data_IF_987201132169
#
_entry.id   IF_987201132169
#
_cell.length_a   1.000
_cell.length_b   1.000
_cell.length_c   1.000
_cell.angle_alpha   90.00
_cell.angle_beta   90.00
_cell.angle_gamma   90.00
#
_symmetry.space_group_name_H-M   'P 1'
#
loop_
_entity.id
_entity.type
_entity.pdbx_description
1 polymer ?
#
# COMPACT_ATOMS: atom_id res chain seq x y z
N UNK A 1 11.49 -20.43 10.25
CA UNK A 1 11.18 -21.65 11.42
C UNK A 1 10.61 -22.72 11.21
N UNK A 2 11.25 -23.74 11.69
CA UNK A 2 11.21 -25.20 11.10
C UNK A 2 11.06 -25.67 9.56
N UNK A 3 10.02 -26.14 9.50
CA UNK A 3 9.69 -25.92 7.59
C UNK A 3 9.25 -25.09 6.72
N UNK A 4 9.00 -23.98 8.08
CA UNK A 4 8.17 -22.22 7.41
C UNK A 4 9.08 -21.37 7.01
N UNK A 5 8.45 -20.82 6.09
CA UNK A 5 9.03 -19.67 5.57
C UNK A 5 8.33 -18.50 5.67
N UNK A 6 8.71 -17.07 6.58
CA UNK A 6 7.61 -15.84 6.43
C UNK A 6 8.65 -15.04 4.79
N UNK A 7 7.71 -14.55 4.47
CA UNK A 7 8.17 -13.35 3.78
C UNK A 7 7.61 -11.98 4.15
N UNK A 8 8.15 -11.24 3.76
CA UNK A 8 7.75 -9.65 3.44
C UNK A 8 8.66 -8.67 2.59
N UNK A 9 8.13 -7.75 2.45
CA UNK A 9 8.46 -6.70 1.30
C UNK A 9 8.92 -5.44 1.74
N UNK A 10 10.26 -4.65 1.55
CA UNK A 10 10.56 -3.35 1.75
C UNK A 10 9.85 -2.77 0.46
N UNK A 11 8.63 -1.61 0.69
CA UNK A 11 8.92 -0.46 -0.65
C UNK A 11 9.63 1.01 -0.18
N UNK A 12 10.13 1.09 -1.47
CA UNK A 12 11.05 2.23 -1.64
C UNK A 12 10.41 3.08 -2.43
N UNK A 13 9.04 3.88 -2.15
CA UNK A 13 9.12 5.21 -2.74
C UNK A 13 9.49 6.08 -2.75
N UNK A 14 10.07 6.92 -4.41
CA UNK A 14 11.05 7.93 -4.49
C UNK A 14 11.34 8.99 -3.28
N UNK A 15 10.05 9.35 -2.66
CA UNK A 15 9.88 10.76 -1.94
C UNK A 15 10.31 9.96 -0.64
N UNK A 16 10.80 8.89 -0.40
CA UNK A 16 11.49 7.95 0.60
C UNK A 16 13.44 7.97 0.67
N UNK A 17 13.89 8.51 2.01
CA UNK A 17 15.52 8.00 1.50
C UNK A 17 15.58 6.91 1.83
N UNK A 18 15.17 5.98 2.25
CA UNK A 18 15.70 4.88 2.17
C UNK A 18 15.71 4.38 0.87
N UNK A 19 16.92 3.61 0.57
CA UNK A 19 17.48 3.02 -0.30
C UNK A 19 17.34 1.23 -0.17
N UNK A 20 17.91 0.47 -1.42
CA UNK A 20 18.21 -0.93 -1.28
C UNK A 20 19.03 -1.24 -0.81
N UNK A 21 20.64 -0.18 -0.51
CA UNK A 21 21.69 -0.36 0.33
C UNK A 21 21.43 0.02 2.02
N UNK A 22 20.38 0.72 1.95
CA UNK A 22 20.18 0.71 3.76
C UNK A 22 19.06 -0.13 4.16
N UNK A 23 18.53 -0.81 3.35
CA UNK A 23 17.54 -1.92 3.69
C UNK A 23 17.97 -3.18 3.53
N UNK A 24 19.30 -3.13 2.85
CA UNK A 24 20.31 -4.27 3.06
C UNK A 24 20.88 -4.52 4.30
N UNK A 25 21.58 -2.98 4.40
CA UNK A 25 22.84 -2.65 6.08
C UNK A 25 21.88 -2.92 6.88
N UNK A 26 20.71 -2.31 6.93
CA UNK A 26 19.50 -3.14 8.18
C UNK A 26 18.96 -4.50 8.24
N UNK A 27 19.01 -5.13 7.43
CA UNK A 27 18.36 -6.65 7.51
C UNK A 27 20.03 -7.15 8.03
N UNK A 28 20.97 -6.57 7.51
CA UNK A 28 22.07 -7.77 8.01
C UNK A 28 21.99 -7.19 9.68
N UNK A 29 22.32 -5.97 9.93
CA UNK A 29 22.12 -5.59 11.51
C UNK A 29 21.02 -6.33 12.13
N UNK A 30 19.98 -6.89 12.11
CA UNK A 30 19.14 -7.27 12.73
C UNK A 30 19.23 -8.69 12.65
N UNK A 31 19.87 -9.35 11.58
CA UNK A 31 20.40 -11.33 11.03
C UNK A 31 20.71 -12.26 12.58
N UNK A 32 21.20 -11.50 13.47
CA UNK A 32 21.33 -12.21 14.80
C UNK A 32 19.99 -12.21 15.56
N UNK A 33 19.25 -11.48 15.47
CA UNK A 33 17.94 -11.07 16.04
C UNK A 33 17.34 -12.28 15.52
N UNK A 34 16.79 -12.13 14.64
CA UNK A 34 15.64 -12.95 13.53
C UNK A 34 16.57 -14.21 13.50
N UNK A 35 17.32 -14.54 13.48
CA UNK A 35 18.31 -15.96 13.54
C UNK A 35 18.12 -16.61 15.02
N UNK A 36 17.94 -15.73 16.39
CA UNK A 36 17.72 -15.94 17.49
C UNK A 36 16.12 -16.45 17.82
N UNK A 37 15.56 -16.07 16.50
CA UNK A 37 13.92 -16.77 17.02
C UNK A 37 13.62 -18.05 17.21
N UNK A 38 12.76 -18.31 17.93
CA UNK A 38 12.12 -19.86 18.31
C UNK A 38 10.73 -19.91 18.47
N UNK A 39 9.93 -21.08 18.61
CA UNK A 39 9.19 -21.25 19.07
C UNK A 39 8.76 -21.42 20.36
N UNK A 40 7.80 -20.77 20.56
CA UNK A 40 6.29 -20.29 20.28
C UNK A 40 6.75 -18.78 19.79
N UNK A 41 6.51 -17.99 18.73
CA UNK A 41 7.08 -16.92 18.09
C UNK A 41 6.53 -15.80 19.22
N UNK A 42 7.00 -14.87 18.92
CA UNK A 42 6.45 -13.64 19.56
C UNK A 42 7.46 -12.13 19.37
N UNK A 43 6.19 -12.21 17.91
CA UNK A 43 6.30 -11.15 16.78
C UNK A 43 6.76 -9.70 17.69
N UNK A 44 5.90 -9.22 18.85
CA UNK A 44 5.99 -7.92 19.46
C UNK A 44 7.18 -7.44 20.41
N UNK A 45 7.72 -9.10 20.98
CA UNK A 45 8.84 -9.26 21.58
C UNK A 45 10.07 -9.01 20.29
N UNK A 46 10.15 -9.44 19.48
CA UNK A 46 11.31 -9.62 18.33
C UNK A 46 11.44 -8.03 17.50
N UNK A 47 9.97 -7.72 17.41
CA UNK A 47 10.19 -6.04 16.94
C UNK A 47 10.45 -5.37 17.69
N UNK A 48 10.25 -5.10 19.24
CA UNK A 48 10.82 -4.55 19.83
C UNK A 48 12.45 -4.46 20.06
N UNK A 49 12.61 -5.50 19.70
CA UNK A 49 14.64 -5.44 19.63
C UNK A 49 14.96 -4.94 18.21
N UNK A 50 14.03 -4.99 17.24
CA UNK A 50 14.65 -4.52 15.70
C UNK A 50 14.46 -3.10 16.07
N UNK A 51 13.14 -2.61 16.53
CA UNK A 51 13.27 -1.38 16.10
C UNK A 51 14.12 -0.36 17.38
N UNK A 52 14.88 -1.30 18.54
CA UNK A 52 16.19 -0.84 18.93
C UNK A 52 17.20 -0.94 18.09
N UNK A 53 17.59 -1.82 17.43
CA UNK A 53 18.92 -1.24 16.86
C UNK A 53 19.47 -0.12 16.16
N UNK A 54 18.48 0.76 15.66
CA UNK A 54 18.83 2.05 15.01
C UNK A 54 17.79 2.42 14.54
N UNK A 55 17.40 4.36 14.36
CA UNK A 55 16.27 5.11 14.55
C UNK A 55 16.19 5.16 12.92
N UNK A 56 14.68 5.14 12.14
CA UNK A 56 14.51 5.42 11.13
C UNK A 56 14.59 3.49 10.13
N UNK A 57 14.70 3.52 8.87
CA UNK A 57 14.80 2.60 8.80
C UNK A 57 13.65 1.76 8.55
N UNK A 58 12.68 2.53 8.42
CA UNK A 58 11.10 1.97 8.38
C UNK A 58 10.76 0.86 7.72
N UNK A 59 11.12 0.89 6.18
CA UNK A 59 10.92 0.20 4.89
C UNK A 59 11.68 -1.10 5.58
N UNK A 60 12.61 -1.40 6.00
CA UNK A 60 13.62 -2.25 7.01
C UNK A 60 12.60 -3.26 7.51
N UNK A 61 12.54 -2.23 8.67
CA UNK A 61 11.30 -3.04 9.47
C UNK A 61 10.37 -3.69 9.39
N UNK A 62 9.98 -2.70 8.69
CA UNK A 62 8.39 -2.93 7.82
C UNK A 62 8.68 -4.61 6.92
N UNK A 63 9.51 -4.66 6.52
CA UNK A 63 9.98 -6.18 5.74
C UNK A 63 10.06 -7.07 6.91
N UNK A 64 10.62 -6.88 8.14
CA UNK A 64 10.71 -7.96 9.12
C UNK A 64 9.60 -8.03 10.01
N UNK A 65 8.48 -7.17 10.41
CA UNK A 65 7.21 -7.31 10.98
C UNK A 65 6.40 -8.08 9.21
N UNK A 66 6.55 -7.67 8.79
CA UNK A 66 5.53 -8.55 7.56
C UNK A 66 5.89 -10.45 7.71
N UNK A 67 7.28 -10.27 7.67
CA UNK A 67 8.04 -11.63 7.28
C UNK A 67 7.77 -12.34 9.05
N UNK A 68 7.57 -11.68 9.80
CA UNK A 68 7.29 -12.41 11.35
C UNK A 68 5.82 -12.48 11.11
N UNK A 69 5.51 -11.76 10.87
CA UNK A 69 3.92 -11.95 11.16
C UNK A 69 3.03 -12.69 10.01
N UNK A 70 4.00 -13.10 8.40
CA UNK A 70 3.57 -14.30 7.81
C UNK A 70 3.76 -15.42 8.51
N UNK A 71 5.03 -15.55 9.32
CA UNK A 71 5.69 -16.58 9.44
C UNK A 71 4.80 -16.91 11.03
N UNK A 72 4.54 -16.21 11.70
CA UNK A 72 3.51 -16.37 12.68
C UNK A 72 1.83 -17.44 11.82
N UNK A 73 1.64 -16.77 11.36
CA UNK A 73 0.09 -17.30 10.73
C UNK A 73 0.39 -18.72 10.43
N UNK A 74 1.43 -19.10 9.62
CA UNK A 74 1.53 -20.20 8.95
C UNK A 74 1.98 -21.74 10.03
N UNK A 75 2.96 -20.56 11.11
CA UNK A 75 2.61 -21.44 12.64
C UNK A 75 2.07 -21.80 12.97
N UNK A 76 0.89 -20.99 13.27
CA UNK A 76 -0.25 -21.60 13.71
C UNK A 76 -1.31 -22.07 13.20
N UNK A 77 -1.55 -21.66 11.32
CA UNK A 77 -2.14 -22.39 10.49
C UNK A 77 -3.46 -22.18 10.35
N UNK A 78 -3.40 -20.83 10.48
CA UNK A 78 -4.64 -19.43 11.12
C UNK A 78 -4.01 -18.06 9.78
N UNK A 79 -5.08 -17.68 8.91
CA UNK A 79 -4.89 -16.42 8.74
C UNK A 79 -5.06 -15.10 9.96
N UNK A 80 -3.94 -13.94 9.85
CA UNK A 80 -4.16 -13.31 10.91
C UNK A 80 -5.67 -12.53 11.93
N UNK A 81 -6.15 -12.74 10.75
CA UNK A 81 -7.82 -12.23 11.27
C UNK A 81 -8.31 -13.31 12.05
N UNK A 82 -7.92 -14.19 12.13
CA UNK A 82 -8.63 -15.40 13.46
C UNK A 82 -7.88 -14.98 14.24
N UNK A 83 -6.27 -14.98 13.76
CA UNK A 83 -5.69 -14.50 15.48
C UNK A 83 -5.62 -13.18 16.08
N UNK A 84 -6.40 -12.42 15.26
CA UNK A 84 -6.48 -10.81 15.72
C UNK A 84 -7.83 -11.07 16.33
N UNK A 85 -8.75 -12.16 15.99
CA UNK A 85 -10.31 -12.09 16.07
C UNK A 85 -11.19 -11.17 15.42
N UNK A 86 -10.66 -10.88 14.55
CA UNK A 86 -11.19 -9.62 13.60
C UNK A 86 -12.49 -9.96 12.98
N UNK A 87 -13.79 -9.19 12.77
CA UNK A 87 -14.64 -10.12 11.92
C UNK A 87 -14.13 -9.38 10.58
N UNK A 88 -14.22 -10.16 10.20
CA UNK A 88 -14.34 -10.18 8.49
C UNK A 88 -15.23 -9.34 7.50
N UNK A 89 -16.52 -9.53 8.35
CA UNK A 89 -17.74 -8.91 7.65
C UNK A 89 -17.78 -6.89 8.71
N UNK A 90 -17.01 -7.09 9.48
CA UNK A 90 -17.23 -5.57 9.57
C UNK A 90 -15.87 -5.10 9.12
N UNK A 91 -15.00 -5.47 7.70
CA UNK A 91 -14.47 -4.41 7.67
C UNK A 91 -15.16 -3.90 6.54
N UNK A 92 -14.06 -1.98 6.47
CA UNK A 92 -14.93 -1.53 5.55
C UNK A 92 -14.73 -2.31 4.03
N UNK A 93 -15.91 -1.47 2.58
CA UNK A 93 -14.99 -1.55 1.69
C UNK A 93 -13.66 -1.28 0.87
N UNK A 94 -12.76 -2.05 0.46
CA UNK A 94 -11.69 -1.95 -0.16
C UNK A 94 -11.97 -0.98 -1.35
N UNK A 95 -10.81 -0.21 -1.69
CA UNK A 95 -11.21 1.04 -2.84
C UNK A 95 -10.14 -0.32 -4.02
N UNK A 96 -10.84 -0.12 -5.56
CA UNK A 96 -9.74 -0.17 -6.58
C UNK A 96 -8.56 0.42 -7.16
N UNK A 97 -7.60 0.01 -6.68
CA UNK A 97 -6.70 1.23 -7.65
C UNK A 97 -7.00 1.54 -9.75
N UNK A 98 -6.88 1.92 -10.08
CA UNK A 98 -6.49 2.27 -11.31
C UNK A 98 -5.85 3.24 -11.57
N UNK A 99 -4.55 2.34 -12.11
CA UNK A 99 -3.24 3.27 -12.62
C UNK A 99 -3.63 3.79 -13.74
N UNK A 100 -2.89 4.99 -13.58
CA UNK A 100 -2.31 5.77 -15.12
C UNK A 100 -2.26 4.60 -16.62
N UNK A 101 -2.22 5.37 -17.54
CA UNK A 101 -2.29 4.59 -18.90
C UNK A 101 -2.45 5.81 -19.89
N UNK A 102 -1.57 6.09 -21.04
CA UNK A 102 -1.74 6.42 -22.27
C UNK A 102 -2.64 6.26 -23.50
N UNK A 103 -3.40 4.57 -22.88
CA UNK A 103 -3.91 3.98 -23.57
C UNK A 103 -5.54 3.97 -23.26
N UNK A 104 -6.17 4.63 -23.78
CA UNK A 104 -7.87 4.87 -23.82
C UNK A 104 -8.00 3.54 -23.52
N UNK A 105 -8.20 2.66 -24.28
CA UNK A 105 -8.31 1.44 -24.24
C UNK A 105 -8.30 0.29 -23.05
N UNK A 106 -6.79 0.39 -22.41
CA UNK A 106 -6.34 0.02 -21.55
C UNK A 106 -7.06 0.64 -19.85
N UNK A 107 -7.05 1.46 -19.72
CA UNK A 107 -7.73 2.62 -18.41
C UNK A 107 -9.35 2.21 -18.88
N UNK A 108 -10.05 1.86 -20.00
CA UNK A 108 -11.61 1.52 -19.92
C UNK A 108 -11.30 -0.11 -19.56
N UNK A 109 -10.60 -0.83 -19.89
CA UNK A 109 -10.38 -2.21 -19.35
C UNK A 109 -10.18 -2.44 -18.39
N UNK A 110 -9.19 -1.85 -17.44
CA UNK A 110 -8.90 -1.59 -15.90
C UNK A 110 -10.19 -1.31 -15.01
N UNK A 111 -11.11 -0.20 -15.32
CA UNK A 111 -12.43 -0.07 -15.07
C UNK A 111 -13.64 -1.00 -14.71
N UNK A 112 -13.58 -1.70 -16.37
CA UNK A 112 -14.34 -3.09 -16.34
C UNK A 112 -14.24 -4.44 -15.41
N UNK A 113 -12.84 -4.63 -15.76
CA UNK A 113 -12.29 -5.41 -14.56
C UNK A 113 -12.46 -5.35 -13.08
N UNK A 114 -12.68 -3.98 -13.04
CA UNK A 114 -12.85 -3.32 -11.47
C UNK A 114 -14.57 -3.42 -11.22
N UNK A 115 -15.32 -4.38 -11.83
CA UNK A 115 -16.68 -4.03 -11.74
C UNK A 115 -16.53 -4.35 -10.27
N UNK A 116 -16.36 -5.34 -9.76
CA UNK A 116 -16.81 -5.88 -8.50
C UNK A 116 -16.20 -5.29 -7.59
N UNK A 117 -15.36 -3.83 -7.59
CA UNK A 117 -15.08 -2.57 -6.53
C UNK A 117 -16.23 -2.21 -6.71
N UNK A 118 -16.63 -1.55 -5.10
CA UNK A 118 -17.34 -0.48 -4.68
C UNK A 118 -17.04 0.88 -5.23
N UNK A 119 -15.35 0.82 -5.08
CA UNK A 119 -15.06 2.10 -5.03
C UNK A 119 -13.91 1.97 -6.00
N UNK A 120 -13.52 3.00 -6.45
CA UNK A 120 -12.81 3.64 -7.51
C UNK A 120 -11.51 4.18 -7.09
N UNK A 121 -10.06 3.55 -6.57
CA UNK A 121 -8.78 4.64 -6.66
C UNK A 121 -8.26 5.09 -7.52
N UNK A 122 -8.74 6.58 -8.20
CA UNK A 122 -7.84 7.11 -9.16
C UNK A 122 -6.36 7.44 -9.15
N UNK A 123 -4.85 7.35 -9.14
CA UNK A 123 -3.76 8.13 -9.57
C UNK A 123 -3.81 8.80 -10.41
N UNK A 124 -3.68 10.23 -9.87
CA UNK A 124 -3.55 11.26 -10.48
C UNK A 124 -2.27 12.05 -10.31
N UNK A 125 -1.71 13.49 -10.25
CA UNK A 125 -0.46 14.09 -10.02
C UNK A 125 0.49 14.35 -11.31
N UNK A 126 0.44 13.98 -12.30
CA UNK A 126 0.76 14.47 -13.78
C UNK A 126 0.27 15.56 -14.26
N UNK A 127 0.34 16.00 -15.62
CA UNK A 127 -0.08 17.26 -16.12
C UNK A 127 -2.15 17.15 -16.03
N UNK A 128 -2.20 18.90 -16.12
CA UNK A 128 -3.26 18.69 -15.62
C UNK A 128 -4.85 17.98 -16.88
N UNK A 129 -3.85 18.00 -17.32
CA UNK A 129 -4.60 17.52 -19.55
C UNK A 129 -4.90 15.98 -18.61
N UNK A 130 -3.86 15.08 -18.33
CA UNK A 130 -3.86 13.43 -18.26
C UNK A 130 -4.86 13.67 -17.27
N UNK A 131 -4.54 14.14 -15.91
CA UNK A 131 -5.67 13.96 -14.79
C UNK A 131 -6.93 14.13 -15.10
N UNK A 132 -7.27 15.20 -15.67
CA UNK A 132 -8.73 15.52 -16.22
C UNK A 132 -9.59 14.23 -16.91
N UNK A 133 -8.16 13.82 -18.01
CA UNK A 133 -8.78 12.79 -19.27
C UNK A 133 -8.80 11.51 -18.50
N UNK A 134 -8.28 11.18 -17.41
CA UNK A 134 -8.11 10.26 -16.54
C UNK A 134 -9.70 9.81 -15.55
N UNK A 135 -10.26 10.94 -14.96
CA UNK A 135 -11.47 10.82 -14.88
C UNK A 135 -12.57 11.24 -16.21
N UNK A 136 -12.32 11.62 -16.47
CA UNK A 136 -13.42 12.03 -18.02
C UNK A 136 -14.06 10.61 -18.38
N UNK A 137 -12.45 9.40 -18.90
CA UNK A 137 -12.71 8.56 -19.54
C UNK A 137 -13.29 7.31 -18.34
N UNK A 138 -13.27 7.81 -16.80
CA UNK A 138 -12.93 6.87 -16.01
C UNK A 138 -15.33 6.78 -15.96
N UNK A 139 -15.54 8.43 -15.95
CA UNK A 139 -17.24 8.73 -15.35
C UNK A 139 -18.08 8.54 -17.40
N UNK A 140 -17.15 8.07 -18.43
CA UNK A 140 -17.84 7.73 -19.36
C UNK A 140 -18.52 6.32 -19.54
N UNK A 141 -17.74 5.43 -18.26
CA UNK A 141 -18.20 3.82 -18.48
C UNK A 141 -18.43 3.40 -17.16
N UNK A 142 -18.56 4.75 -15.63
CA UNK A 142 -18.63 4.48 -14.33
C UNK A 142 -19.19 5.41 -13.59
N UNK A 143 -20.52 5.11 -12.67
CA UNK A 143 -20.59 6.25 -11.60
C UNK A 143 -20.75 5.54 -10.57
N UNK A 144 -19.51 4.98 -10.42
CA UNK A 144 -18.88 4.15 -8.66
C UNK A 144 -18.19 5.26 -8.30
N UNK A 145 -18.44 5.57 -6.57
CA UNK A 145 -17.58 6.24 -5.80
C UNK A 145 -15.93 6.27 -6.14
N UNK A 146 -15.28 7.50 -6.64
CA UNK A 146 -14.45 7.82 -7.16
C UNK A 146 -13.45 8.58 -6.14
N UNK A 147 -12.40 7.66 -5.58
CA UNK A 147 -11.76 8.85 -4.65
C UNK A 147 -10.37 8.97 -5.32
N UNK A 148 -9.52 10.18 -5.60
CA UNK A 148 -8.18 9.94 -5.88
C UNK A 148 -6.94 10.42 -5.15
N UNK A 149 -5.83 9.90 -5.75
CA UNK A 149 -4.27 10.06 -4.87
C UNK A 149 -3.39 10.55 -6.11
N UNK A 150 -2.98 12.06 -5.54
CA UNK A 150 -1.81 12.83 -6.43
C UNK A 150 -0.88 12.35 -6.21
N UNK A 151 -0.58 11.90 -4.89
CA UNK A 151 1.01 11.39 -4.47
C UNK A 151 1.99 12.70 -4.75
N UNK A 152 1.55 13.96 -3.95
CA UNK A 152 2.29 15.06 -4.07
C UNK A 152 2.90 15.55 -5.83
N UNK A 153 2.22 14.33 -6.43
CA UNK A 153 2.60 15.16 -8.21
C UNK A 153 2.25 16.88 -8.64
N UNK A 154 1.38 17.07 -7.80
CA UNK A 154 0.62 18.62 -8.14
C UNK A 154 2.26 19.68 -7.49
N UNK A 155 2.51 20.47 -8.53
CA UNK A 155 3.76 21.31 -8.28
C UNK A 155 3.24 22.39 -7.13
N UNK A 156 1.69 23.19 -7.36
CA UNK A 156 1.39 24.13 -6.07
C UNK A 156 0.18 24.00 -5.19
N UNK A 157 0.20 25.03 -3.99
CA UNK A 157 -1.07 24.47 -3.53
C UNK A 157 -1.93 25.66 -4.02
N UNK A 158 -1.98 26.01 -5.31
CA UNK A 158 -3.25 26.81 -5.99
C UNK A 158 -3.93 26.15 -7.33
N UNK A 159 -2.86 25.32 -7.87
CA UNK A 159 -3.03 24.06 -8.62
C UNK A 159 -3.95 22.92 -8.23
N UNK A 160 -3.22 22.56 -6.96
CA UNK A 160 -3.91 21.66 -6.02
C UNK A 160 -5.59 22.04 -5.99
N UNK A 161 -5.82 23.28 -5.14
CA UNK A 161 -6.48 23.54 -5.04
C UNK A 161 -8.26 24.15 -6.32
N UNK A 162 -7.53 24.10 -7.64
CA UNK A 162 -7.99 24.39 -8.72
C UNK A 162 -8.59 22.56 -9.05
N UNK A 163 -7.81 21.72 -9.21
CA UNK A 163 -7.89 20.33 -9.37
C UNK A 163 -8.88 19.63 -8.15
N UNK A 164 -9.11 20.22 -6.86
CA UNK A 164 -9.71 19.64 -6.10
C UNK A 164 -10.93 20.08 -6.92
N UNK A 165 -11.21 21.42 -7.05
CA UNK A 165 -12.34 22.58 -6.82
C UNK A 165 -13.18 21.19 -8.69
N UNK A 166 -12.59 21.14 -9.39
CA UNK A 166 -13.15 20.43 -10.40
C UNK A 166 -13.09 19.17 -10.21
N UNK A 167 -12.20 18.56 -9.44
CA UNK A 167 -12.45 17.17 -9.22
C UNK A 167 -13.71 16.56 -8.03
N UNK A 168 -14.27 17.72 -7.71
CA UNK A 168 -15.86 18.12 -6.85
C UNK A 168 -17.01 18.13 -7.87
N UNK A 169 -16.79 18.85 -8.86
CA UNK A 169 -17.92 18.98 -9.96
C UNK A 169 -18.22 17.69 -10.93
N UNK A 170 -16.92 16.90 -10.88
CA UNK A 170 -17.14 15.72 -11.50
C UNK A 170 -17.43 14.35 -10.63
N UNK A 171 -18.18 14.82 -9.38
CA UNK A 171 -18.80 14.22 -8.18
C UNK A 171 -17.62 13.05 -7.74
N UNK A 172 -16.60 13.58 -7.90
CA UNK A 172 -15.31 13.02 -6.68
C UNK A 172 -15.55 13.14 -5.36
N UNK A 173 -15.30 11.69 -5.07
CA UNK A 173 -15.24 12.27 -3.07
C UNK A 173 -14.67 12.66 -2.33
N UNK A 174 -13.19 12.19 -2.41
CA UNK A 174 -12.23 12.45 -2.12
C UNK A 174 -11.13 12.58 -2.97
#
# INVERSE_FOLDING_TARGET
LGDKTGYGEAALPPYLKETQESVCAFLKLAEPVINNCTEPLNVDSIMQVVNALAPGNHAAKASIDIALHDLYGKLEGKPLWQLWDIDPNATPCTSYTIGYDACDSIVLLKVREADWAKILKVKLGREEVEDKRMISLIRSISDKPIYVDANQGWPTKEHALMMCQWLAEQGVVI
#
